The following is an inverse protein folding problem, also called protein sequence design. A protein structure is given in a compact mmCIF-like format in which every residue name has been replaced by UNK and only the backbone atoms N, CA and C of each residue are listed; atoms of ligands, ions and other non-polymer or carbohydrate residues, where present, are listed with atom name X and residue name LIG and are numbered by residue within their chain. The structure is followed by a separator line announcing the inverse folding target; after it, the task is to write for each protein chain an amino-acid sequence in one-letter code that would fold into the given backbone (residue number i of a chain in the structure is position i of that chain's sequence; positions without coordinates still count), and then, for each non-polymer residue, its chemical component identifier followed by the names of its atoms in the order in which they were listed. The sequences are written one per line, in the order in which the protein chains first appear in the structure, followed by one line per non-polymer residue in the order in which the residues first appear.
data_IF_084411491498
#
_entry.id   IF_084411491498
#
_cell.length_a   1.000
_cell.length_b   1.000
_cell.length_c   1.000
_cell.angle_alpha   90.00
_cell.angle_beta   90.00
_cell.angle_gamma   90.00
#
_symmetry.space_group_name_H-M   'P 1'
#
loop_
_entity.id
_entity.type
_entity.pdbx_description
1 polymer ?
#
# COMPACT_ATOMS: atom_id res chain seq x y z
N UNK A 1 -19.47 -11.87 -9.63
CA UNK A 1 -19.18 -10.87 -10.94
C UNK A 1 -17.35 -11.92 -11.22
N UNK A 2 -17.89 -12.27 -12.69
CA UNK A 2 -16.37 -12.70 -12.95
C UNK A 2 -14.92 -11.86 -13.50
N UNK A 3 -14.13 -12.01 -13.34
CA UNK A 3 -12.89 -10.74 -13.62
C UNK A 3 -12.68 -10.53 -15.17
N UNK A 4 -12.31 -9.47 -15.22
CA UNK A 4 -11.78 -9.73 -17.06
C UNK A 4 -11.49 -10.53 -17.68
N UNK A 5 -11.70 -10.68 -19.39
CA UNK A 5 -10.84 -11.68 -19.85
C UNK A 5 -9.72 -11.81 -19.79
N UNK A 6 -9.13 -10.90 -19.17
CA UNK A 6 -7.18 -10.58 -19.30
C UNK A 6 -6.65 -11.03 -17.90
N UNK A 7 -7.89 -10.92 -16.95
CA UNK A 7 -7.56 -11.36 -15.57
C UNK A 7 -7.77 -12.01 -14.99
N UNK A 8 -6.61 -12.87 -14.33
CA UNK A 8 -7.00 -14.14 -14.11
C UNK A 8 -6.53 -14.13 -12.10
N UNK A 9 -7.70 -14.42 -11.43
CA UNK A 9 -7.54 -15.01 -9.57
C UNK A 9 -7.05 -16.47 -9.60
N UNK A 10 -6.08 -16.66 -9.03
CA UNK A 10 -5.20 -18.12 -8.63
C UNK A 10 -5.37 -17.93 -7.33
N UNK A 11 -5.90 -17.34 -6.32
CA UNK A 11 -6.05 -17.45 -4.71
C UNK A 11 -7.09 -17.77 -4.30
N UNK A 12 -7.47 -18.21 -3.17
CA UNK A 12 -8.41 -19.00 -3.05
C UNK A 12 -9.40 -17.58 -2.34
N UNK A 13 -10.91 -17.57 -3.15
CA UNK A 13 -12.22 -16.68 -3.07
C UNK A 13 -12.56 -17.34 -1.13
N UNK A 14 -12.52 -15.94 -0.48
CA UNK A 14 -13.23 -16.06 1.02
C UNK A 14 -14.03 -15.20 0.99
N UNK A 15 -15.32 -15.16 2.06
CA UNK A 15 -16.18 -14.30 2.50
C UNK A 15 -15.75 -12.85 2.48
N UNK A 16 -16.62 -12.00 1.52
CA UNK A 16 -15.87 -10.78 1.94
C UNK A 16 -15.21 -10.02 0.91
N UNK A 17 -14.18 -11.11 -0.02
CA UNK A 17 -13.31 -10.50 -0.85
C UNK A 17 -13.45 -10.24 -2.13
N UNK A 18 -14.98 -10.82 -2.52
CA UNK A 18 -15.59 -9.87 -3.40
C UNK A 18 -16.19 -8.56 -3.43
N UNK A 19 -15.85 -7.86 -2.24
CA UNK A 19 -16.12 -6.57 -2.17
C UNK A 19 -14.98 -5.52 -2.48
N UNK A 20 -13.99 -6.15 -2.33
CA UNK A 20 -12.90 -5.74 -2.76
C UNK A 20 -12.27 -6.11 -4.10
N UNK A 21 -12.06 -7.39 -4.88
CA UNK A 21 -11.95 -7.99 -5.81
C UNK A 21 -13.12 -7.49 -6.93
N UNK A 22 -13.89 -6.13 -6.79
CA UNK A 22 -14.75 -6.29 -7.64
C UNK A 22 -14.41 -5.99 -9.63
N UNK A 23 -15.15 -6.15 -10.60
CA UNK A 23 -14.87 -5.90 -11.39
C UNK A 23 -14.17 -4.86 -11.95
N UNK A 24 -14.38 -4.01 -11.82
CA UNK A 24 -13.95 -2.45 -11.54
C UNK A 24 -12.74 -2.60 -11.25
N UNK A 25 -12.62 -2.84 -10.21
CA UNK A 25 -11.03 -2.60 -9.08
C UNK A 25 -10.13 -3.34 -9.72
N UNK A 26 -10.54 -4.76 -10.40
CA UNK A 26 -9.53 -5.54 -11.27
C UNK A 26 -9.63 -5.37 -12.38
N UNK A 27 -10.26 -4.29 -13.37
CA UNK A 27 -9.84 -3.99 -14.64
C UNK A 27 -8.95 -2.21 -14.18
N UNK A 28 -8.95 -1.57 -13.02
CA UNK A 28 -8.15 -0.89 -12.81
C UNK A 28 -6.96 -1.27 -12.34
N UNK A 29 -6.70 -2.58 -11.49
CA UNK A 29 -5.67 -2.94 -11.39
C UNK A 29 -4.53 -3.83 -12.77
N UNK A 30 -5.63 -3.83 -13.72
CA UNK A 30 -5.30 -4.43 -14.97
C UNK A 30 -4.36 -3.17 -15.77
N UNK A 31 -5.39 -2.08 -15.75
CA UNK A 31 -4.70 -0.73 -16.24
C UNK A 31 -3.53 -0.09 -15.80
N UNK A 32 -3.07 -0.50 -14.24
CA UNK A 32 -1.62 0.10 -13.60
C UNK A 32 -0.81 -1.19 -14.03
N UNK A 33 -0.91 -2.65 -13.87
CA UNK A 33 -0.17 -3.44 -14.50
C UNK A 33 0.18 -2.72 -16.08
N UNK A 34 -0.55 -3.02 -17.07
CA UNK A 34 0.26 -2.29 -18.43
C UNK A 34 0.85 -1.30 -18.47
N UNK A 35 0.23 -0.08 -17.85
CA UNK A 35 0.79 0.90 -18.07
C UNK A 35 2.31 1.26 -17.04
N UNK A 36 2.29 0.22 -15.97
CA UNK A 36 3.45 0.74 -15.05
C UNK A 36 4.56 -0.81 -14.84
N UNK A 37 4.11 -1.14 -14.90
CA UNK A 37 4.91 -2.77 -14.47
C UNK A 37 5.91 -3.06 -15.72
N UNK A 38 5.88 -2.64 -16.67
CA UNK A 38 7.04 -2.20 -17.71
C UNK A 38 7.87 -1.78 -17.33
N UNK A 39 8.34 -0.40 -16.45
CA UNK A 39 9.23 0.24 -16.16
C UNK A 39 9.17 0.04 -14.44
N UNK A 40 8.48 -0.82 -14.19
CA UNK A 40 8.92 -1.35 -13.35
C UNK A 40 9.99 -2.31 -12.70
N UNK A 41 9.54 -3.62 -13.98
CA UNK A 41 10.74 -4.09 -14.41
C UNK A 41 12.01 -3.48 -14.58
N UNK A 42 12.08 -2.51 -15.55
CA UNK A 42 13.49 -2.19 -16.16
C UNK A 42 13.96 -1.61 -15.41
N UNK A 43 13.19 -0.65 -13.66
CA UNK A 43 14.03 -0.59 -12.84
C UNK A 43 14.47 -1.34 -11.90
N UNK A 44 14.03 -2.60 -11.91
CA UNK A 44 14.23 -3.45 -10.92
C UNK A 44 15.82 -4.17 -11.66
N UNK A 45 15.89 -4.53 -13.21
CA UNK A 45 17.15 -4.86 -13.73
C UNK A 45 18.03 -3.72 -13.48
N UNK A 46 17.74 -2.30 -13.53
CA UNK A 46 18.77 -1.47 -13.46
C UNK A 46 19.67 -1.25 -11.95
N UNK A 47 18.70 -2.18 -10.90
CA UNK A 47 19.40 -2.39 -9.66
C UNK A 47 20.57 -3.29 -9.68
N UNK A 48 20.37 -4.51 -10.54
CA UNK A 48 21.48 -5.19 -10.59
C UNK A 48 22.95 -4.61 -11.09
N UNK A 49 22.56 -3.97 -12.06
CA UNK A 49 23.78 -3.31 -12.99
C UNK A 49 24.24 -2.25 -11.83
N UNK A 50 23.73 -2.10 -11.38
CA UNK A 50 24.34 -1.02 -10.20
C UNK A 50 24.53 -1.68 -8.56
N UNK A 51 24.19 -2.55 -8.88
CA UNK A 51 24.65 -3.86 -8.05
C UNK A 51 26.21 -4.34 -8.17
N UNK A 52 25.94 -4.85 -9.13
CA UNK A 52 27.68 -5.17 -10.17
C UNK A 52 28.64 -3.93 -10.32
N UNK A 53 28.27 -2.75 -10.22
CA UNK A 53 28.94 -1.47 -10.26
C UNK A 53 29.69 -1.54 -8.83
N UNK A 54 29.05 -1.63 -7.97
CA UNK A 54 29.40 -1.68 -6.41
C UNK A 54 29.92 -2.87 -5.88
N UNK A 55 29.68 -4.18 -6.54
CA UNK A 55 30.46 -5.12 -5.76
C UNK A 55 31.92 -5.51 -6.71
N UNK A 56 31.80 -5.11 -7.79
CA UNK A 56 33.33 -4.50 -8.37
C UNK A 56 34.16 -3.17 -8.27
N UNK A 57 34.36 -2.96 -6.51
CA UNK A 57 35.08 -1.51 -6.25
C UNK A 57 34.36 -0.04 -6.20
N UNK A 58 33.13 -0.29 -7.17
CA UNK A 58 32.25 0.97 -7.27
C UNK A 58 32.07 1.40 -5.80
N UNK A 59 32.01 2.73 -5.90
CA UNK A 59 31.16 3.40 -5.22
C UNK A 59 30.12 4.33 -4.56
N UNK A 60 29.18 4.43 -3.82
CA UNK A 60 28.09 5.57 -3.46
C UNK A 60 28.73 7.09 -3.31
N UNK A 61 28.20 7.69 -4.22
CA UNK A 61 28.33 9.72 -4.23
C UNK A 61 27.13 10.29 -4.52
N UNK A 62 26.89 11.37 -4.31
CA UNK A 62 25.76 12.54 -4.98
C UNK A 62 26.38 12.28 -6.31
N UNK A 63 24.95 12.16 -7.13
CA UNK A 63 24.90 12.31 -8.63
C UNK A 63 25.16 13.92 -8.76
N UNK A 64 26.61 14.08 -9.66
CA UNK A 64 26.95 15.25 -10.59
C UNK A 64 25.92 16.01 -11.28
N UNK A 65 24.93 15.12 -11.91
CA UNK A 65 24.21 15.73 -12.93
C UNK A 65 23.03 16.40 -11.86
N UNK A 66 22.34 15.78 -11.19
CA UNK A 66 21.69 16.32 -9.86
C UNK A 66 21.81 17.31 -9.09
N UNK A 67 22.99 17.82 -9.34
CA UNK A 67 23.63 18.91 -8.27
C UNK A 67 23.17 20.40 -8.48
N UNK A 68 22.35 20.88 -9.55
CA UNK A 68 21.52 21.70 -9.39
C UNK A 68 20.09 22.04 -8.47
N UNK A 69 19.62 20.25 -8.92
CA UNK A 69 18.10 20.38 -7.55
C UNK A 69 18.94 20.66 -6.50
N UNK A 70 19.78 19.98 -6.04
CA UNK A 70 20.41 20.39 -4.19
C UNK A 70 20.87 21.56 -3.87
N UNK A 71 21.57 22.43 -4.57
CA UNK A 71 21.97 23.69 -4.71
C UNK A 71 20.95 25.08 -4.71
N UNK A 72 19.54 24.46 -5.50
CA UNK A 72 18.90 25.43 -5.31
C UNK A 72 17.59 25.16 -4.30
N UNK A 73 17.52 26.53 -3.43
CA UNK A 73 16.70 26.59 -2.43
C UNK A 73 15.83 27.10 -2.35
N UNK A 74 15.43 27.53 -3.74
CA UNK A 74 13.91 27.96 -4.26
C UNK A 74 12.55 27.03 -4.19
N UNK A 75 12.97 26.09 -4.49
CA UNK A 75 12.10 24.99 -4.28
C UNK A 75 11.76 24.14 -3.16
N UNK A 76 10.34 23.73 -3.02
CA UNK A 76 10.43 23.27 -1.83
C UNK A 76 9.10 21.91 -2.18
N UNK A 77 8.78 20.99 -0.77
CA UNK A 77 7.81 20.23 -1.72
C UNK A 77 6.64 20.86 -1.03
N UNK A 78 4.89 20.18 -1.63
CA UNK A 78 3.86 20.96 -1.53
C UNK A 78 3.63 20.62 0.44
N UNK A 79 2.99 21.74 0.78
CA UNK A 79 2.22 21.76 1.81
C UNK A 79 1.97 20.04 2.87
N UNK A 80 1.91 19.84 3.89
CA UNK A 80 1.33 18.87 4.41
C UNK A 80 -0.24 18.92 4.20
N UNK A 81 -0.65 17.65 3.71
CA UNK A 81 -1.87 16.91 3.77
C UNK A 81 -2.72 17.43 5.14
N UNK A 82 -4.11 17.15 5.17
CA UNK A 82 -5.13 17.04 6.69
C UNK A 82 -4.71 15.56 7.02
N UNK A 83 -4.49 15.91 8.20
CA UNK A 83 -4.00 14.53 9.19
C UNK A 83 -2.38 14.55 9.28
N UNK A 84 -1.92 15.24 8.28
CA UNK A 84 -0.44 15.04 8.40
C UNK A 84 0.38 16.35 8.66
N UNK A 85 -0.22 17.15 9.29
CA UNK A 85 0.58 18.35 9.89
C UNK A 85 0.99 18.04 10.91
N UNK A 86 0.64 17.33 11.89
CA UNK A 86 1.33 16.37 13.44
C UNK A 86 1.35 15.43 13.42
N UNK A 87 2.56 14.83 13.26
CA UNK A 87 3.05 13.32 13.16
C UNK A 87 3.94 12.99 14.12
N UNK A 88 3.52 13.67 15.47
CA UNK A 88 4.82 13.67 16.56
C UNK A 88 5.15 11.96 16.88
N UNK A 89 4.09 10.79 17.14
CA UNK A 89 4.10 9.48 17.25
C UNK A 89 3.25 9.07 16.24
N UNK A 90 3.76 8.27 15.35
CA UNK A 90 3.46 7.01 14.44
C UNK A 90 3.58 5.71 15.11
N UNK A 91 2.46 4.86 15.28
CA UNK A 91 2.28 3.50 15.11
C UNK A 91 2.32 2.20 13.92
N UNK A 92 3.33 1.49 13.94
CA UNK A 92 2.86 0.70 12.86
C UNK A 92 2.78 -0.81 13.25
N UNK A 93 2.02 -1.20 12.31
CA UNK A 93 1.56 -2.73 12.40
C UNK A 93 0.86 -2.99 11.01
N UNK A 94 0.17 -4.87 11.66
CA UNK A 94 -0.49 -5.04 10.41
C UNK A 94 -1.71 -4.74 9.83
N UNK A 95 -2.14 -5.08 9.15
CA UNK A 95 -3.94 -4.90 8.57
C UNK A 95 -4.84 -5.68 9.03
N UNK A 96 -4.56 -7.10 10.44
CA UNK A 96 -5.53 -7.90 10.96
C UNK A 96 -6.24 -6.78 11.70
N UNK A 97 -7.83 -7.49 11.52
CA UNK A 97 -8.69 -6.83 12.04
C UNK A 97 -8.14 -5.68 13.65
N UNK A 98 -8.07 -6.71 14.34
CA UNK A 98 -8.04 -6.29 15.54
C UNK A 98 -6.51 -5.43 16.05
N UNK A 99 -5.80 -6.02 15.50
CA UNK A 99 -4.43 -4.96 15.33
C UNK A 99 -4.58 -3.97 14.49
N UNK A 100 -5.29 -3.56 13.57
CA UNK A 100 -5.92 -2.41 12.95
C UNK A 100 -6.67 -1.30 14.17
N UNK A 101 -7.96 -2.06 14.58
CA UNK A 101 -8.56 -0.98 15.64
C UNK A 101 -7.72 -0.87 16.85
N UNK A 102 -6.49 -1.51 17.20
CA UNK A 102 -5.95 -1.28 18.17
C UNK A 102 -4.77 0.23 18.28
N UNK A 103 -4.41 0.06 16.38
CA UNK A 103 -3.90 0.94 16.49
C UNK A 103 -4.48 2.57 16.31
N UNK A 104 -5.19 2.13 15.31
CA UNK A 104 -6.36 3.01 15.62
C UNK A 104 -6.94 3.84 16.38
N UNK A 105 -6.71 3.06 17.55
CA UNK A 105 -7.40 3.54 18.86
C UNK A 105 -6.64 4.05 20.13
N UNK A 106 -4.74 4.01 19.71
CA UNK A 106 -4.12 3.55 20.35
C UNK A 106 -3.51 5.51 20.58
N UNK A 107 -4.07 6.47 19.99
CA UNK A 107 -3.68 7.84 20.52
C UNK A 107 -2.34 8.38 19.63
N UNK A 108 -1.71 7.05 18.99
CA UNK A 108 -0.59 8.18 17.73
C UNK A 108 -1.78 8.83 17.00
N UNK A 109 -0.46 9.57 16.11
CA UNK A 109 -1.11 10.94 15.42
C UNK A 109 -1.54 9.75 13.99
N UNK A 110 -0.78 8.59 13.75
CA UNK A 110 -0.74 8.15 12.56
C UNK A 110 -0.29 6.73 12.91
N UNK A 111 -1.45 5.93 12.07
CA UNK A 111 -1.00 4.58 11.71
C UNK A 111 -0.63 4.47 10.27
N UNK A 112 1.02 3.40 10.37
CA UNK A 112 1.29 3.32 9.39
C UNK A 112 1.22 1.55 8.92
N UNK A 113 -0.48 1.65 8.09
CA UNK A 113 -1.15 0.52 7.75
C UNK A 113 -0.28 -0.89 6.81
N UNK A 114 0.67 -1.72 7.63
CA UNK A 114 1.50 -2.48 6.72
C UNK A 114 1.24 -3.47 5.84
N UNK A 115 1.53 -3.67 4.63
CA UNK A 115 1.28 -4.79 3.97
C UNK A 115 3.07 -5.24 3.52
N UNK A 116 3.84 -4.61 3.90
CA UNK A 116 5.26 -4.91 3.97
C UNK A 116 5.63 -5.62 4.81
N UNK A 117 6.90 -5.57 5.80
CA UNK A 117 7.39 -6.13 6.50
C UNK A 117 7.08 -6.53 8.00
N UNK A 118 6.14 -6.01 8.13
CA UNK A 118 5.43 -6.42 9.51
C UNK A 118 4.34 -7.41 8.88
N UNK A 119 3.96 -7.93 7.68
CA UNK A 119 2.38 -8.89 6.97
C UNK A 119 3.27 -9.79 5.94
N UNK A 120 2.73 -10.72 6.68
CA UNK A 120 3.60 -12.37 6.33
C UNK A 120 2.46 -11.83 4.79
N UNK A 121 3.55 -12.02 3.46
CA UNK A 121 1.60 -11.74 2.22
C UNK A 121 1.68 -12.92 2.01
N UNK A 122 0.31 -13.53 2.67
CA UNK A 122 -0.08 -15.01 2.41
C UNK A 122 -1.51 -14.10 1.40
N UNK A 123 -2.08 -14.68 0.36
CA UNK A 123 -3.04 -14.22 -0.60
C UNK A 123 -4.24 -13.73 0.55
N UNK A 124 -4.57 -14.30 1.29
CA UNK A 124 -5.78 -14.14 2.90
C UNK A 124 -5.05 -12.44 3.37
N UNK A 125 -3.87 -12.44 3.72
CA UNK A 125 -3.58 -11.42 4.66
C UNK A 125 -3.51 -9.99 3.42
N UNK A 126 -3.46 -9.85 2.69
CA UNK A 126 -3.57 -9.24 1.73
C UNK A 126 -4.72 -8.99 0.92
N UNK A 127 -5.87 -9.46 1.00
CA UNK A 127 -6.66 -9.25 0.53
C UNK A 127 -8.04 -8.81 1.84
N UNK A 128 -7.70 -9.82 2.46
CA UNK A 128 -8.54 -9.71 4.07
C UNK A 128 -7.81 -7.89 4.89
N UNK A 129 -6.67 -7.79 4.28
CA UNK A 129 -6.24 -6.45 5.00
C UNK A 129 -6.71 -5.30 4.30
N UNK A 130 -6.91 -5.46 2.88
CA UNK A 130 -7.95 -4.40 2.35
C UNK A 130 -9.28 -4.29 2.50
N UNK A 131 -10.03 -5.28 3.06
CA UNK A 131 -11.24 -5.54 3.41
C UNK A 131 -11.06 -4.58 4.66
N UNK A 132 -10.55 -5.00 5.27
CA UNK A 132 -10.45 -4.42 6.82
C UNK A 132 -9.90 -2.43 6.90
N UNK A 133 -9.16 -2.16 5.41
CA UNK A 133 -8.96 -1.11 5.44
C UNK A 133 -10.05 -0.35 5.22
N UNK A 134 -10.53 -0.48 3.98
CA UNK A 134 -12.56 -0.13 3.75
C UNK A 134 -13.30 0.22 4.66
N UNK A 135 -12.76 -1.09 5.55
CA UNK A 135 -14.02 -0.50 6.78
C UNK A 135 -13.61 0.09 7.47
N UNK A 136 -12.23 0.12 7.98
CA UNK A 136 -11.55 1.39 8.89
C UNK A 136 -12.36 3.21 8.21
N UNK A 137 -11.80 2.95 6.91
CA UNK A 137 -11.88 4.23 6.19
C UNK A 137 -13.37 4.35 6.39
N UNK A 138 -14.41 3.71 6.51
CA UNK A 138 -16.15 3.95 6.23
C UNK A 138 -16.11 3.61 7.58
N UNK A 139 -15.59 3.69 8.81
CA UNK A 139 -16.57 4.10 10.07
C UNK A 139 -17.31 2.32 10.82
N UNK A 140 -16.65 1.51 10.13
CA UNK A 140 -17.38 0.37 10.30
C UNK A 140 -16.35 -1.01 10.43
N UNK A 141 -15.13 -0.86 10.97
CA UNK A 141 -14.00 -1.76 11.11
C UNK A 141 -14.59 -2.48 12.73
N UNK A 142 -14.92 -3.82 12.93
CA UNK A 142 -15.29 -4.37 14.41
C UNK A 142 -14.84 -5.56 14.28
N UNK A 143 -14.78 -6.11 15.13
CA UNK A 143 -14.26 -7.44 15.82
C UNK A 143 -14.26 -8.29 17.18
N UNK A 144 -14.52 -9.12 17.00
CA UNK A 144 -15.26 -9.79 18.70
C UNK A 144 -13.92 -10.80 18.61
N UNK A 145 -12.99 -11.01 19.19
CA UNK A 145 -12.09 -12.14 19.99
C UNK A 145 -12.88 -13.28 19.88
N UNK A 146 -12.08 -14.74 19.94
CA UNK A 146 -13.08 -15.66 20.62
C UNK A 146 -13.54 -15.95 21.97
N UNK A 147 -12.75 -15.23 22.39
CA UNK A 147 -12.90 -14.99 24.18
C UNK A 147 -14.82 -14.00 24.24
N UNK A 148 -15.29 -13.89 23.12
CA UNK A 148 -16.15 -12.98 23.34
C UNK A 148 -16.40 -11.30 23.22
N UNK A 149 -14.88 -10.55 23.42
CA UNK A 149 -14.86 -9.67 23.49
C UNK A 149 -14.73 -9.11 22.56
N UNK A 150 -15.53 -7.53 22.21
CA UNK A 150 -16.12 -6.73 21.00
C UNK A 150 -14.76 -5.74 21.03
N UNK A 151 -13.85 -5.47 20.00
CA UNK A 151 -13.27 -3.99 19.30
C UNK A 151 -14.34 -3.52 18.51
N UNK A 152 -14.40 -1.67 18.61
CA UNK A 152 -14.36 -0.88 17.22
C UNK A 152 -13.84 -0.14 17.46
N UNK A 153 -13.90 0.75 16.18
CA UNK A 153 -13.35 2.20 16.55
C UNK A 153 -13.73 3.10 17.56
N UNK A 154 -12.88 3.95 17.94
CA UNK A 154 -13.62 5.37 19.01
C UNK A 154 -13.70 6.49 18.12
N UNK A 155 -13.67 7.27 18.65
CA UNK A 155 -14.43 8.74 17.87
C UNK A 155 -13.00 9.37 17.84
N UNK A 156 -11.62 9.25 17.71
CA UNK A 156 -10.88 10.33 16.96
C UNK A 156 -9.31 8.99 16.83
N UNK A 157 -9.68 8.30 15.56
CA UNK A 157 -8.76 7.33 15.09
C UNK A 157 -7.66 8.28 14.56
N UNK A 158 -6.38 7.21 14.49
CA UNK A 158 -5.29 7.90 13.93
C UNK A 158 -5.76 8.03 12.31
N UNK A 159 -4.76 9.03 12.20
CA UNK A 159 -4.70 8.86 10.49
C UNK A 159 -4.18 7.68 9.48
N UNK A 160 -4.89 6.84 8.66
CA UNK A 160 -4.27 6.05 8.47
C UNK A 160 -3.45 6.46 7.03
N UNK A 161 -2.24 5.89 6.95
CA UNK A 161 -1.05 5.69 6.06
C UNK A 161 -0.41 4.26 5.47
N UNK A 162 -1.44 3.66 4.40
CA UNK A 162 -0.76 2.35 3.68
C UNK A 162 0.74 2.43 3.40
N UNK A 163 1.43 0.77 4.02
CA UNK A 163 2.53 0.14 3.49
C UNK A 163 1.99 -0.15 2.67
N UNK A 164 2.84 -0.19 0.89
CA UNK A 164 2.86 -1.27 0.10
C UNK A 164 3.29 -1.73 0.07
N UNK A 165 3.86 -3.51 -0.62
CA UNK A 165 4.85 -4.10 -0.84
C UNK A 165 5.88 -3.55 -1.40
N UNK A 166 7.57 -3.69 -1.20
CA UNK A 166 8.33 -2.82 -1.91
C UNK A 166 8.24 -3.77 -3.60
N UNK A 167 9.16 -2.92 -4.56
CA UNK A 167 8.79 -3.32 -6.15
C UNK A 167 9.16 -4.34 -6.33
N UNK A 168 10.10 -4.83 -5.78
CA UNK A 168 10.69 -6.20 -5.92
C UNK A 168 9.64 -7.44 -5.45
N UNK A 169 9.01 -7.29 -4.64
CA UNK A 169 7.88 -8.39 -4.62
C UNK A 169 6.95 -8.06 -5.61
N UNK A 170 5.99 -9.61 -6.16
CA UNK A 170 5.37 -9.87 -6.85
C UNK A 170 4.24 -10.08 -6.30
N UNK A 171 3.08 -9.79 -6.55
CA UNK A 171 1.23 -11.05 -6.33
C UNK A 171 1.13 -11.57 -6.84
N UNK A 172 1.57 -12.86 -6.57
CA UNK A 172 1.87 -14.38 -7.53
C UNK A 172 0.16 -14.75 -7.93
N UNK A 173 -1.21 -14.55 -7.28
CA UNK A 173 -2.34 -14.60 -6.94
C UNK A 173 -3.55 -13.84 -8.22
N UNK A 174 -2.79 -12.78 -8.89
CA UNK A 174 -3.15 -11.76 -10.15
C UNK A 174 -2.41 -11.86 -10.79
N UNK A 175 -2.79 -12.65 -12.09
CA UNK A 175 -2.75 -12.24 -13.13
C UNK A 175 -3.16 -11.46 -14.13
N UNK A 176 -2.52 -11.14 -15.31
CA UNK A 176 -2.78 -9.73 -16.12
C UNK A 176 -1.94 -10.29 -16.96
N UNK A 177 -2.57 -10.36 -18.10
CA UNK A 177 -2.25 -10.90 -19.62
C UNK A 177 -1.34 -12.64 -19.65
N UNK A 178 -1.53 -13.15 -18.02
CA UNK A 178 -1.00 -14.14 -17.95
C UNK A 178 0.43 -14.09 -17.22
N UNK A 179 0.87 -12.80 -16.83
CA UNK A 179 1.95 -12.26 -15.65
C UNK A 179 1.28 -11.85 -14.56
N UNK A 180 2.50 -12.63 -13.69
CA UNK A 180 2.73 -11.85 -11.96
C UNK A 180 2.30 -9.99 -11.67
N UNK A 181 1.47 -10.36 -11.14
CA UNK A 181 1.31 -8.75 -10.99
C UNK A 181 1.94 -7.81 -9.99
N UNK A 182 2.55 -6.61 -9.92
CA UNK A 182 3.42 -5.93 -8.86
C UNK A 182 2.89 -6.06 -7.34
N UNK A 183 3.67 -6.61 -6.46
CA UNK A 183 2.75 -6.36 -5.17
C UNK A 183 2.53 -4.86 -4.37
N UNK A 184 3.14 -3.98 -5.06
CA UNK A 184 3.15 -2.80 -4.53
C UNK A 184 1.93 -1.83 -5.16
N UNK A 185 1.83 -2.32 -6.58
CA UNK A 185 0.38 -1.80 -7.50
C UNK A 185 -0.55 -2.74 -7.30
N UNK A 186 -0.48 -4.00 -6.82
CA UNK A 186 -2.28 -4.56 -6.39
C UNK A 186 -2.33 -3.85 -4.87
N UNK A 187 -1.57 -3.54 -3.95
CA UNK A 187 -1.64 -2.92 -2.51
C UNK A 187 -2.00 -1.92 -2.74
N UNK A 188 -1.34 -0.83 -3.35
CA UNK A 188 -1.84 0.56 -4.09
C UNK A 188 -3.22 0.99 -4.04
N UNK A 189 -3.36 0.18 -5.79
CA UNK A 189 -4.43 0.16 -6.30
C UNK A 189 -5.57 -0.54 -5.58
N UNK A 190 -5.62 -1.09 -5.38
CA UNK A 190 -7.07 -1.51 -4.10
C UNK A 190 -7.38 -0.55 -3.34
N UNK A 191 -6.00 -0.17 -2.07
CA UNK A 191 -6.14 0.69 -1.37
C UNK A 191 -6.93 2.08 -2.00
N UNK A 192 -6.52 2.46 -3.20
CA UNK A 192 -6.18 3.99 -3.77
C UNK A 192 -8.85 3.76 -4.39
N UNK A 193 -8.50 2.46 -5.07
CA UNK A 193 -9.46 2.64 -5.76
C UNK A 193 -11.19 2.28 -4.71
N UNK A 194 -10.74 1.84 -3.08
CA UNK A 194 -11.93 1.91 -2.63
C UNK A 194 -11.70 2.83 -1.61
N UNK A 195 -10.57 3.39 -1.28
CA UNK A 195 -10.36 4.44 0.06
C UNK A 195 -10.56 5.53 -0.11
N UNK A 196 -9.81 6.35 -1.97
CA UNK A 196 -9.74 7.30 -1.73
C UNK A 196 -10.93 8.51 -1.91
N UNK A 197 -11.69 8.01 -2.62
CA UNK A 197 -13.12 8.92 -2.46
C UNK A 197 -13.63 9.22 -1.27
N UNK A 198 -14.27 8.40 -0.31
CA UNK A 198 -13.96 8.27 1.13
C UNK A 198 -13.36 9.17 2.07
N UNK A 199 -11.90 9.12 1.59
CA UNK A 199 -11.20 9.67 2.70
C UNK A 199 -11.23 11.32 2.25
N UNK A 200 -11.23 11.33 0.97
CA UNK A 200 -11.18 13.28 0.81
C UNK A 200 -12.71 13.69 1.04
N UNK A 201 -13.47 12.82 1.07
CA UNK A 201 -15.02 13.55 1.77
C UNK A 201 -15.40 13.63 3.32
N UNK A 202 -14.14 13.04 4.04
CA UNK A 202 -13.99 12.74 5.47
C UNK A 202 -12.99 14.14 5.86
N UNK A 203 -12.35 14.65 4.55
CA UNK A 203 -11.05 16.17 4.65
C UNK A 203 -9.85 15.52 4.76
N UNK A 204 -9.78 14.01 4.48
CA UNK A 204 -8.60 13.44 4.91
C UNK A 204 -8.26 12.83 3.37
N UNK A 205 -6.94 12.12 3.20
CA UNK A 205 -6.61 11.31 1.79
C UNK A 205 -6.00 10.25 1.86
N UNK A 206 -5.93 9.84 0.69
CA UNK A 206 -5.40 8.44 0.63
C UNK A 206 -3.49 8.41 0.60
N UNK A 207 -3.45 8.40 1.72
CA UNK A 207 -1.88 8.27 2.24
C UNK A 207 -1.05 6.87 2.41
N UNK A 208 -0.21 7.33 1.62
CA UNK A 208 1.10 5.91 1.66
C UNK A 208 2.49 6.19 1.99
N UNK A 209 2.80 4.96 2.28
CA UNK A 209 4.63 4.47 2.83
C UNK A 209 5.12 3.96 1.76
N UNK A 210 6.10 4.76 1.26
CA UNK A 210 7.43 4.37 0.21
C UNK A 210 8.27 3.56 0.45
N UNK A 211 8.23 1.99 0.60
CA UNK A 211 9.55 1.18 1.31
C UNK A 211 10.54 0.88 -0.19
N UNK A 212 11.68 0.73 0.06
CA UNK A 212 12.84 0.03 -0.23
C UNK A 212 12.87 1.04 -1.87
N UNK A 213 13.06 2.04 -1.67
CA UNK A 213 13.30 2.81 -3.41
C UNK A 213 14.67 2.93 -3.49
N UNK A 214 15.49 2.34 -4.76
CA UNK A 214 16.63 2.76 -4.75
C UNK A 214 17.05 3.24 -5.87
N UNK A 215 16.32 3.76 -6.62
CA UNK A 215 16.15 4.96 -8.08
C UNK A 215 14.82 5.28 -8.42
#
# INVERSE_FOLDING_TARGET
MAAPADVEITGATKEGFDRVLTADALEFLAALHREFNPRRLELLEARKGRYDKLANGGTLDFLAETRAIREDNSWRVADPAPGLLDRRAEITGPTDAKMAINALNSGAKVWLADHEDANTPLWENMVQGQVNLRAAVEGKLEFTSPEGKRYALGDDPATIVVRPRGWHLPEKHLLVDGQRSSGSLFDFGLYFFHCAKPQLERGSGPYFYLPKMES
#
